data_IF_712345138700
#
_entry.id   IF_712345138700
#
_cell.length_a   1.000
_cell.length_b   1.000
_cell.length_c   1.000
_cell.angle_alpha   90.00
_cell.angle_beta   90.00
_cell.angle_gamma   90.00
#
_symmetry.space_group_name_H-M   'P 1'
#
loop_
_entity.id
_entity.type
_entity.pdbx_description
1 polymer ?
#
# COMPACT_ATOMS: atom_id res chain seq x y z
N UNK A 1 14.89 18.41 5.37
CA UNK A 1 13.21 19.09 5.24
C UNK A 1 13.11 19.04 6.24
N UNK A 2 11.62 19.82 6.93
CA UNK A 2 11.03 19.99 7.57
C UNK A 2 9.92 19.18 8.12
N UNK A 3 9.75 17.84 7.14
CA UNK A 3 8.72 17.47 7.59
C UNK A 3 7.39 17.55 7.31
N UNK A 4 7.09 18.80 6.56
CA UNK A 4 5.97 19.49 6.01
C UNK A 4 5.75 19.87 4.91
N UNK A 5 4.49 19.48 4.08
CA UNK A 5 4.39 20.21 2.73
C UNK A 5 4.41 21.90 2.96
N UNK A 6 4.42 22.42 1.80
CA UNK A 6 4.56 24.13 1.82
C UNK A 6 3.45 24.77 1.44
N UNK A 7 2.45 23.51 0.62
CA UNK A 7 0.99 23.35 0.34
C UNK A 7 0.30 23.43 1.82
N UNK A 8 -0.77 23.91 2.00
CA UNK A 8 -1.52 23.86 3.16
C UNK A 8 -3.07 24.22 3.01
N UNK A 9 -3.26 24.63 1.97
CA UNK A 9 -5.02 24.87 0.99
C UNK A 9 -5.20 23.63 0.83
N UNK A 10 -5.42 22.32 0.90
CA UNK A 10 -5.93 21.42 -0.05
C UNK A 10 -5.99 20.57 1.47
N UNK A 11 -6.86 19.65 1.11
CA UNK A 11 -7.19 17.96 1.88
C UNK A 11 -6.13 17.22 2.17
N UNK A 12 -4.60 17.38 2.05
CA UNK A 12 -4.13 16.48 2.30
C UNK A 12 -3.87 16.05 4.00
N UNK A 13 -3.92 16.80 4.52
CA UNK A 13 -4.14 16.92 5.74
C UNK A 13 -4.86 15.44 6.58
N UNK A 14 -6.05 15.58 6.13
CA UNK A 14 -7.11 14.40 5.93
C UNK A 14 -6.70 13.18 5.57
N UNK A 15 -6.12 12.88 4.12
CA UNK A 15 -5.23 11.59 4.23
C UNK A 15 -4.36 11.46 5.11
N UNK A 16 -3.72 11.99 5.39
CA UNK A 16 -2.25 12.07 6.26
C UNK A 16 -2.63 11.86 7.77
N UNK A 17 -3.59 12.33 8.72
CA UNK A 17 -4.28 12.17 9.89
C UNK A 17 -5.05 10.38 9.66
N UNK A 18 -5.78 10.71 8.43
CA UNK A 18 -6.28 8.97 8.21
C UNK A 18 -5.28 7.81 8.25
N UNK A 19 -4.28 8.27 7.37
CA UNK A 19 -2.72 7.03 7.51
C UNK A 19 -2.54 7.28 8.70
N UNK A 20 -2.48 8.14 9.40
CA UNK A 20 -1.40 7.98 10.86
C UNK A 20 -2.11 7.18 11.88
N UNK A 21 -3.86 7.32 11.49
CA UNK A 21 -4.64 6.59 12.57
C UNK A 21 -4.99 5.41 12.52
N UNK A 22 -4.77 4.50 11.14
CA UNK A 22 -5.37 3.32 10.56
C UNK A 22 -4.12 2.12 11.05
N UNK A 23 -4.86 1.29 11.29
CA UNK A 23 -4.67 -0.04 11.68
C UNK A 23 -4.00 -1.13 10.48
N UNK A 24 -4.84 -0.79 9.45
CA UNK A 24 -4.64 -1.40 7.76
C UNK A 24 -5.16 -0.64 6.98
N UNK A 25 -4.39 -0.25 5.63
CA UNK A 25 -4.78 0.38 4.30
C UNK A 25 -5.27 -0.57 3.38
N UNK A 26 -5.85 -0.07 2.75
CA UNK A 26 -6.32 -0.47 1.73
C UNK A 26 -6.29 0.53 0.30
N UNK A 27 -5.24 0.40 -0.60
CA UNK A 27 -5.06 1.27 -1.89
C UNK A 27 -5.37 0.79 -2.74
N UNK A 28 -6.04 1.65 -3.46
CA UNK A 28 -6.78 1.45 -4.72
C UNK A 28 -6.43 2.46 -5.56
N UNK A 29 -5.90 1.89 -7.28
CA UNK A 29 -5.74 3.19 -8.23
C UNK A 29 -6.00 2.13 -9.26
N UNK A 30 -7.06 2.85 -10.27
CA UNK A 30 -6.68 1.93 -11.84
C UNK A 30 -5.56 2.87 -12.63
N UNK A 31 -4.63 1.99 -13.61
CA UNK A 31 -3.98 2.14 -13.85
C UNK A 31 -4.46 2.74 -15.41
N UNK A 32 -3.26 3.73 -15.45
CA UNK A 32 -3.45 5.17 -16.51
C UNK A 32 -1.86 4.96 -17.17
N UNK A 33 -1.64 4.24 -18.44
CA UNK A 33 -0.22 4.85 -19.07
C UNK A 33 0.40 3.73 -18.19
N UNK A 34 0.26 2.52 -17.83
CA UNK A 34 1.07 1.41 -17.59
C UNK A 34 1.18 1.21 -15.59
N UNK A 35 1.07 2.51 -14.85
CA UNK A 35 0.90 2.91 -13.84
C UNK A 35 -0.39 3.46 -13.15
N UNK A 36 -0.03 3.62 -11.39
CA UNK A 36 -1.22 4.49 -11.10
C UNK A 36 -1.59 5.99 -11.36
N UNK A 37 -2.90 6.42 -11.24
CA UNK A 37 -3.03 7.59 -11.57
C UNK A 37 -2.19 8.37 -10.97
N UNK A 38 -1.69 9.88 -11.55
CA UNK A 38 -1.05 10.96 -10.94
C UNK A 38 -1.46 11.34 -9.79
N UNK A 39 -2.64 11.47 -9.36
CA UNK A 39 -3.16 11.43 -7.92
C UNK A 39 -2.59 11.05 -6.82
N UNK A 40 -2.38 9.51 -6.71
CA UNK A 40 -1.86 8.73 -6.28
C UNK A 40 -0.38 9.05 -6.13
N UNK A 41 0.64 9.49 -6.84
CA UNK A 41 1.55 9.78 -6.97
C UNK A 41 1.88 10.83 -6.64
N UNK A 42 0.91 11.59 -6.15
CA UNK A 42 1.10 13.45 -5.51
C UNK A 42 0.96 12.58 -4.22
N UNK A 43 0.42 12.36 -3.66
CA UNK A 43 0.18 11.58 -2.25
C UNK A 43 0.80 10.82 -2.26
N UNK A 44 2.35 9.99 -2.68
CA UNK A 44 3.21 9.05 -2.29
C UNK A 44 4.04 10.34 -2.08
N UNK A 45 4.28 10.96 -2.50
CA UNK A 45 5.31 12.43 -2.81
C UNK A 45 5.42 13.13 -1.69
N UNK A 46 4.02 13.53 -1.30
CA UNK A 46 3.84 14.12 -0.02
C UNK A 46 3.91 13.46 1.09
N UNK A 47 3.70 12.47 1.15
CA UNK A 47 4.02 11.30 2.61
C UNK A 47 5.31 10.75 2.67
N UNK A 48 5.90 10.67 1.31
CA UNK A 48 7.38 9.56 1.44
C UNK A 48 8.09 10.28 2.12
N UNK A 49 9.13 11.10 2.24
CA UNK A 49 10.28 11.74 3.05
C UNK A 49 9.86 11.72 3.78
N UNK A 50 8.52 12.74 4.65
CA UNK A 50 8.14 13.17 5.79
C UNK A 50 7.83 12.12 6.94
N UNK A 51 7.48 10.73 6.51
CA UNK A 51 6.31 9.86 7.10
C UNK A 51 7.54 8.61 6.74
N UNK A 52 8.67 8.40 6.30
CA UNK A 52 9.10 7.54 6.19
C UNK A 52 10.22 6.82 7.51
N UNK A 53 9.34 5.93 7.97
CA UNK A 53 10.01 5.17 9.30
C UNK A 53 11.04 5.00 9.53
N UNK A 54 12.42 4.77 8.66
CA UNK A 54 13.52 4.18 8.49
C UNK A 54 14.01 5.72 9.16
N UNK A 55 13.57 7.19 8.84
CA UNK A 55 14.38 7.99 9.35
C UNK A 55 13.38 9.16 10.52
N UNK A 56 12.15 8.97 11.14
CA UNK A 56 11.54 9.14 11.66
C UNK A 56 11.58 8.50 13.19
N UNK A 57 11.95 6.84 13.32
CA UNK A 57 12.13 5.84 14.62
C UNK A 57 13.71 6.58 15.37
N UNK A 58 14.21 6.93 14.81
CA UNK A 58 15.59 7.14 15.45
C UNK A 58 14.97 8.41 16.28
N UNK A 59 14.77 9.34 15.61
CA UNK A 59 14.05 10.83 15.73
C UNK A 59 13.57 10.86 16.84
N UNK A 60 12.37 9.67 16.64
CA UNK A 60 11.17 9.71 18.08
C UNK A 60 12.13 8.90 19.00
N UNK A 61 12.77 7.68 19.13
CA UNK A 61 13.66 7.74 19.65
C UNK A 61 14.45 8.22 20.72
N UNK A 62 15.52 9.30 20.07
CA UNK A 62 16.26 10.12 20.42
C UNK A 62 15.29 11.23 21.37
N UNK A 63 14.40 11.73 21.11
CA UNK A 63 13.03 13.14 21.57
C UNK A 63 13.15 12.53 23.16
N UNK A 64 12.32 11.22 22.89
CA UNK A 64 11.94 10.21 24.29
C UNK A 64 13.16 10.26 25.22
N UNK A 65 14.30 9.98 24.47
CA UNK A 65 15.03 9.89 25.25
C UNK A 65 15.78 11.09 26.17
N UNK A 66 16.02 11.85 25.25
CA UNK A 66 16.01 13.26 25.99
C UNK A 66 14.88 14.33 26.57
N UNK A 67 14.02 13.40 26.64
CA UNK A 67 12.82 13.97 27.61
C UNK A 67 12.03 15.18 27.01
N UNK A 68 12.12 15.42 25.32
CA UNK A 68 11.45 16.52 24.63
C UNK A 68 10.43 16.34 24.75
N UNK A 69 9.30 17.31 24.83
CA UNK A 69 7.87 17.85 24.85
C UNK A 69 7.61 16.67 23.43
N UNK A 70 6.56 15.91 23.09
CA UNK A 70 5.94 15.41 21.88
C UNK A 70 5.87 16.19 20.83
N UNK A 71 5.30 17.70 20.93
CA UNK A 71 5.98 18.63 19.34
C UNK A 71 6.87 18.71 19.31
N UNK A 72 8.05 18.41 19.53
CA UNK A 72 9.43 18.78 19.48
C UNK A 72 10.27 17.42 18.62
N UNK A 73 9.97 16.57 18.20
CA UNK A 73 9.75 15.59 17.58
C UNK A 73 8.62 14.77 16.99
N UNK A 74 8.67 13.68 15.59
CA UNK A 74 8.02 13.46 15.15
C UNK A 74 7.32 12.62 15.53
N UNK A 75 5.78 12.64 15.25
CA UNK A 75 4.32 12.10 15.65
C UNK A 75 5.17 10.41 16.10
N UNK A 76 4.85 9.76 16.87
CA UNK A 76 5.04 8.38 17.09
C UNK A 76 4.19 7.50 16.49
N UNK A 77 3.14 7.68 15.84
CA UNK A 77 1.57 7.24 14.98
C UNK A 77 2.93 7.08 13.55
N UNK A 78 3.68 7.15 13.61
CA UNK A 78 4.25 7.65 12.15
C UNK A 78 4.86 6.34 11.88
N UNK A 79 5.39 5.55 12.78
CA UNK A 79 6.16 4.22 13.21
C UNK A 79 5.51 2.80 13.89
N UNK A 80 3.86 2.90 13.45
CA UNK A 80 2.94 1.83 14.18
C UNK A 80 3.45 1.25 13.02
N UNK A 81 3.14 0.08 13.54
CA UNK A 81 3.24 -0.73 12.04
C UNK A 81 1.29 -1.06 11.77
N UNK A 82 1.52 -1.22 9.92
CA UNK A 82 -0.21 -1.73 9.67
C UNK A 82 0.08 -2.55 8.43
N UNK A 83 -0.83 -3.20 8.56
CA UNK A 83 -1.20 -4.24 7.47
C UNK A 83 -1.74 -3.71 5.88
N UNK A 84 -1.87 -3.87 4.59
CA UNK A 84 -2.29 -3.15 3.96
C UNK A 84 -2.61 -4.55 2.62
N UNK A 85 -3.46 -4.11 1.55
CA UNK A 85 -3.46 -4.70 0.92
C UNK A 85 -3.87 -3.85 -0.91
N UNK A 86 -3.31 -3.91 -1.71
CA UNK A 86 -3.06 -3.26 -3.01
C UNK A 86 -3.93 -3.88 -3.96
N UNK A 87 -4.96 -2.48 -4.83
CA UNK A 87 -5.77 -3.41 -5.92
C UNK A 87 -5.50 -1.80 -6.72
N UNK A 88 -5.17 -2.64 -7.98
CA UNK A 88 -5.26 -2.30 -9.28
C UNK A 88 -6.47 -2.57 -10.47
N UNK A 89 -7.00 -1.73 -11.54
CA UNK A 89 -8.10 -1.99 -12.45
C UNK A 89 -7.41 -1.10 -13.20
N UNK A 90 -7.13 -2.21 -14.99
CA UNK A 90 -7.03 -1.68 -15.65
C UNK A 90 -7.85 -2.07 -17.16
N UNK A 91 -8.33 -0.65 -18.05
CA UNK A 91 -9.08 -1.44 -19.31
C UNK A 91 -8.78 -2.48 -20.01
N UNK A 92 -7.00 -2.40 -20.33
CA UNK A 92 -6.27 -2.81 -21.65
C UNK A 92 -6.52 -4.52 -21.18
N UNK A 93 -6.53 -5.42 -22.37
CA UNK A 93 -7.15 -6.66 -22.24
C UNK A 93 -5.82 -7.93 -21.68
N UNK A 94 -4.87 -6.73 -22.09
CA UNK A 94 -3.71 -7.51 -21.63
C UNK A 94 -3.02 -7.71 -20.35
N UNK A 95 -2.48 -7.94 -19.19
CA UNK A 95 -1.69 -7.85 -18.41
C UNK A 95 -0.81 -7.00 -18.18
N UNK A 96 0.19 -7.19 -19.06
CA UNK A 96 1.28 -6.62 -19.09
C UNK A 96 1.09 -4.94 -19.47
N UNK A 97 -0.26 -4.42 -19.66
CA UNK A 97 -0.43 -2.65 -19.81
C UNK A 97 -0.77 -2.32 -18.28
N UNK A 98 -0.17 -3.46 -17.46
CA UNK A 98 -0.54 -3.12 -15.25
C UNK A 98 0.37 -3.27 -15.38
N UNK A 99 1.32 -3.60 -15.68
CA UNK A 99 2.87 -4.13 -15.15
C UNK A 99 3.67 -3.39 -14.06
N UNK A 100 3.52 -2.37 -14.24
CA UNK A 100 4.42 -0.99 -13.58
C UNK A 100 3.07 -0.75 -12.28
N UNK A 101 1.93 -1.06 -12.02
CA UNK A 101 0.66 -0.54 -11.09
C UNK A 101 1.43 -1.13 -10.01
N UNK A 102 0.98 -2.48 -9.72
CA UNK A 102 1.13 -2.82 -8.21
C UNK A 102 2.75 -1.98 -7.48
N UNK A 103 3.98 -2.47 -8.38
CA UNK A 103 5.48 -2.29 -7.94
C UNK A 103 5.29 -0.40 -7.81
N UNK A 104 4.45 0.33 -8.54
CA UNK A 104 4.66 1.48 -7.99
C UNK A 104 3.47 1.61 -6.65
N UNK A 105 3.17 0.87 -6.78
CA UNK A 105 2.58 1.15 -5.31
C UNK A 105 2.81 0.51 -4.09
N UNK A 106 3.67 -0.46 -4.06
CA UNK A 106 4.26 -0.79 -3.00
C UNK A 106 5.31 0.09 -2.67
N UNK A 107 5.93 0.88 -3.81
CA UNK A 107 6.93 1.91 -3.28
C UNK A 107 6.39 3.07 -2.37
N UNK A 108 4.68 3.31 -2.22
CA UNK A 108 4.27 4.31 -1.25
C UNK A 108 4.25 3.23 0.32
N UNK A 109 3.80 1.74 0.18
CA UNK A 109 3.89 1.44 1.46
C UNK A 109 5.12 0.83 2.21
N UNK A 110 6.03 1.14 1.63
CA UNK A 110 7.76 0.99 2.23
C UNK A 110 7.95 1.85 3.35
N UNK A 111 8.03 3.01 3.21
CA UNK A 111 8.23 4.34 3.92
C UNK A 111 7.17 4.31 5.07
N UNK A 112 5.89 3.72 4.82
CA UNK A 112 4.70 3.97 5.93
C UNK A 112 4.96 2.52 6.43
N UNK A 113 5.85 1.37 6.62
CA UNK A 113 5.33 0.40 7.02
C UNK A 113 4.34 0.15 7.18
N UNK A 114 3.81 -0.08 6.07
CA UNK A 114 2.87 -1.31 5.76
C UNK A 114 2.73 -2.98 4.97
N UNK A 115 2.52 -3.44 5.83
CA UNK A 115 2.78 -4.55 5.28
C UNK A 115 1.86 -5.10 4.49
N UNK A 116 2.19 -5.01 3.29
CA UNK A 116 1.03 -6.03 1.97
C UNK A 116 0.99 -7.38 2.52
N UNK A 117 -0.07 -7.50 2.51
CA UNK A 117 -0.78 -9.20 3.15
C UNK A 117 -1.23 -9.87 2.27
N UNK A 118 -1.85 -8.75 1.27
CA UNK A 118 -2.96 -9.39 0.00
C UNK A 118 -2.57 -8.15 -1.34
N UNK A 119 -2.61 -8.41 -2.38
CA UNK A 119 -2.84 -7.49 -3.57
C UNK A 119 -3.53 -7.90 -4.87
N UNK A 120 -4.74 -7.32 -5.38
CA UNK A 120 -5.56 -7.41 -6.75
C UNK A 120 -5.30 -6.94 -7.52
N UNK A 121 -4.59 -7.29 -9.13
CA UNK A 121 -4.83 -6.51 -10.63
C UNK A 121 -5.80 -7.28 -11.58
N UNK A 122 -6.75 -6.42 -11.80
CA UNK A 122 -7.46 -6.74 -12.66
C UNK A 122 -7.36 -5.68 -14.05
N UNK A 123 -7.55 -6.56 -15.10
CA UNK A 123 -7.14 -6.30 -16.50
C UNK A 123 -8.50 -6.27 -16.98
N UNK A 124 -9.01 -5.38 -18.58
CA UNK A 124 -10.21 -5.92 -19.36
C UNK A 124 -11.29 -5.20 -18.83
N UNK A 125 -11.20 -4.01 -17.96
CA UNK A 125 -12.59 -3.18 -17.61
C UNK A 125 -12.86 -2.36 -18.47
N UNK A 126 -12.19 -2.25 -20.28
CA UNK A 126 -12.48 -1.26 -20.68
C UNK A 126 -14.00 -1.71 -21.52
N UNK A 127 -14.20 -2.96 -21.65
CA UNK A 127 -15.63 -3.08 -22.06
C UNK A 127 -16.87 -3.47 -21.25
N UNK A 128 -17.79 -2.98 -21.78
CA UNK A 128 -19.12 -3.52 -21.03
C UNK A 128 -19.67 -3.84 -20.18
N UNK A 129 -19.02 -4.86 -19.33
CA UNK A 129 -18.96 -5.52 -17.98
C UNK A 129 -18.34 -4.25 -16.98
N UNK A 130 -19.07 -3.71 -16.21
CA UNK A 130 -18.83 -2.93 -15.13
C UNK A 130 -17.99 -4.37 -14.16
N UNK A 131 -16.91 -3.69 -13.51
CA UNK A 131 -15.90 -4.72 -12.70
C UNK A 131 -17.33 -5.25 -11.28
N UNK A 132 -18.14 -4.32 -10.83
CA UNK A 132 -19.36 -4.72 -10.03
C UNK A 132 -20.45 -5.35 -10.19
N UNK A 133 -20.31 -5.65 -12.00
CA UNK A 133 -21.23 -6.40 -12.30
C UNK A 133 -20.73 -8.27 -12.45
N UNK A 134 -19.21 -8.61 -12.19
CA UNK A 134 -18.48 -9.50 -11.88
C UNK A 134 -18.45 -10.27 -10.31
N UNK A 135 -19.31 -11.37 -10.28
CA UNK A 135 -19.45 -11.90 -9.07
C UNK A 135 -18.19 -12.30 -8.44
N UNK A 136 -17.44 -12.88 -9.45
CA UNK A 136 -16.06 -14.13 -9.35
C UNK A 136 -14.69 -12.59 -8.67
N UNK A 137 -14.93 -11.23 -9.41
CA UNK A 137 -13.61 -9.93 -8.53
C UNK A 137 -14.42 -9.79 -7.70
N UNK A 138 -16.14 -9.53 -7.32
CA UNK A 138 -16.43 -9.53 -6.27
C UNK A 138 -16.26 -10.39 -4.76
N UNK A 139 -16.44 -11.33 -5.23
CA UNK A 139 -16.14 -12.74 -4.05
C UNK A 139 -14.31 -12.64 -4.01
N UNK A 140 -13.80 -12.05 -4.54
CA UNK A 140 -12.20 -11.83 -4.48
C UNK A 140 -11.99 -10.52 -3.54
N UNK A 141 -12.74 -9.53 -3.66
CA UNK A 141 -12.52 -8.51 -3.03
C UNK A 141 -13.20 -8.42 -1.88
N UNK A 142 -13.90 -9.34 -1.47
CA UNK A 142 -13.91 -9.88 -0.23
C UNK A 142 -13.56 -10.40 0.39
N UNK A 143 -12.45 -11.53 -0.08
CA UNK A 143 -11.74 -12.30 0.29
C UNK A 143 -10.42 -11.66 1.29
N UNK A 144 -10.37 -10.69 -0.11
CA UNK A 144 -8.76 -9.70 0.39
C UNK A 144 -9.18 -8.84 1.57
N UNK A 145 -10.59 -8.30 1.68
CA UNK A 145 -10.96 -7.62 3.02
C UNK A 145 -11.08 -8.83 4.14
N UNK A 146 -11.51 -9.91 3.74
CA UNK A 146 -11.42 -11.26 5.38
C UNK A 146 -9.82 -11.37 5.20
N UNK A 147 -8.90 -11.43 4.99
CA UNK A 147 -7.31 -11.64 4.61
C UNK A 147 -7.00 -10.05 5.71
N UNK A 148 -7.11 -8.97 5.40
CA UNK A 148 -7.06 -7.85 6.05
C UNK A 148 -7.88 -8.23 8.17
N UNK A 149 -8.94 -8.67 7.83
CA UNK A 149 -9.37 -8.60 9.15
C UNK A 149 -8.86 -9.51 10.24
N UNK A 150 -8.70 -10.88 9.33
CA UNK A 150 -7.53 -11.75 9.68
C UNK A 150 -6.25 -11.42 10.35
N UNK A 151 -5.42 -10.47 9.76
CA UNK A 151 -4.36 -9.74 9.78
C UNK A 151 -4.09 -9.48 11.12
N UNK A 152 -5.38 -8.26 11.08
CA UNK A 152 -5.64 -7.57 12.51
C UNK A 152 -6.05 -8.23 13.90
N UNK A 153 -6.86 -9.37 13.84
CA UNK A 153 -7.20 -10.25 14.75
C UNK A 153 -5.65 -11.61 15.32
N UNK A 154 -4.60 -11.41 14.38
CA UNK A 154 -3.46 -12.17 14.82
C UNK A 154 -2.75 -12.18 16.13
N UNK A 155 -2.54 -13.17 16.75
CA UNK A 155 -2.28 -13.46 17.79
C UNK A 155 -0.39 -13.02 17.73
N UNK A 156 0.15 -12.99 16.68
CA UNK A 156 1.55 -12.84 16.73
C UNK A 156 1.99 -12.02 15.48
N UNK A 157 3.20 -11.45 15.54
CA UNK A 157 3.52 -10.65 14.01
C UNK A 157 3.78 -11.49 12.71
N UNK A 158 4.29 -12.62 12.81
CA UNK A 158 4.65 -13.80 12.28
C UNK A 158 3.29 -13.82 11.05
N UNK A 159 1.96 -14.55 11.93
CA UNK A 159 1.14 -14.32 11.05
C UNK A 159 0.10 -12.93 10.90
N UNK A 160 0.53 -11.76 11.58
CA UNK A 160 -0.04 -10.93 10.97
C UNK A 160 0.49 -10.14 10.02
N UNK A 161 1.76 -10.09 9.68
CA UNK A 161 2.35 -9.64 8.50
C UNK A 161 2.58 -10.92 6.89
N UNK A 162 1.88 -11.99 7.41
CA UNK A 162 1.61 -12.98 7.13
C UNK A 162 1.24 -13.11 5.24
N UNK A 163 1.64 -13.21 4.00
CA UNK A 163 1.14 -12.93 2.64
C UNK A 163 0.15 -13.83 2.62
N UNK A 164 -0.78 -13.75 1.47
CA UNK A 164 -2.48 -14.58 1.81
C UNK A 164 -3.05 -14.04 0.56
N UNK A 165 -2.31 -13.52 -0.44
CA UNK A 165 -2.60 -13.40 -1.88
C UNK A 165 -2.23 -14.56 -3.00
N UNK A 166 -3.11 -15.05 -3.46
CA UNK A 166 -3.42 -16.08 -4.64
C UNK A 166 -2.86 -16.25 -5.99
N UNK A 167 -2.06 -14.68 -6.42
CA UNK A 167 -0.99 -14.80 -7.08
C UNK A 167 0.11 -15.30 -7.47
N UNK A 168 0.32 -15.96 -8.43
CA UNK A 168 0.96 -16.77 -8.73
C UNK A 168 2.54 -15.96 -9.56
N UNK A 169 3.54 -16.76 -9.46
CA UNK A 169 4.84 -16.23 -10.29
C UNK A 169 5.27 -14.12 -9.87
N UNK A 170 4.46 -14.09 -8.65
CA UNK A 170 5.43 -13.07 -7.76
C UNK A 170 6.20 -13.35 -6.64
N UNK A 171 7.37 -12.16 -6.89
CA UNK A 171 8.76 -12.26 -5.26
C UNK A 171 7.55 -12.92 -4.04
N UNK A 172 8.30 -14.03 -3.12
CA UNK A 172 8.04 -14.17 -2.63
C UNK A 172 8.42 -13.74 -1.25
N UNK A 173 9.11 -12.87 -1.36
CA UNK A 173 9.61 -11.84 -0.19
C UNK A 173 9.39 -10.16 -0.83
N UNK A 174 8.90 -9.41 -1.01
CA UNK A 174 8.64 -8.33 -1.81
C UNK A 174 7.11 -8.48 -2.39
N UNK A 175 6.64 -9.53 -2.65
CA UNK A 175 5.17 -9.67 -3.63
C UNK A 175 5.04 -8.80 -4.55
N UNK A 176 6.34 -8.09 -5.76
CA UNK A 176 6.18 -7.70 -6.88
C UNK A 176 6.02 -8.81 -7.83
N UNK A 177 5.80 -8.27 -8.92
CA UNK A 177 4.82 -9.17 -9.95
C UNK A 177 6.04 -8.51 -11.48
N UNK A 178 6.69 -7.63 -10.80
CA UNK A 178 7.66 -7.24 -12.39
C UNK A 178 8.39 -8.35 -12.89
N UNK A 179 8.54 -9.99 -12.64
CA UNK A 179 9.01 -11.03 -13.10
C UNK A 179 8.13 -12.00 -12.78
N UNK A 180 8.05 -12.61 -13.69
CA UNK A 180 7.44 -13.92 -14.03
C UNK A 180 7.96 -14.69 -13.63
N UNK A 181 8.06 -15.72 -12.65
CA UNK A 181 9.06 -17.03 -12.30
C UNK A 181 8.26 -18.33 -12.90
N UNK A 182 8.70 -18.94 -14.23
CA UNK A 182 8.48 -20.07 -14.69
C UNK A 182 9.05 -20.88 -14.32
N UNK A 183 8.49 -21.91 -13.57
CA UNK A 183 9.38 -23.40 -13.23
C UNK A 183 9.38 -24.04 -14.67
N UNK A 184 10.39 -24.08 -15.19
CA UNK A 184 10.65 -25.07 -16.42
C UNK A 184 10.31 -26.46 -16.37
N UNK A 185 9.44 -26.97 -16.74
CA UNK A 185 8.97 -28.17 -17.16
C UNK A 185 10.75 -28.78 -18.20
N UNK A 186 11.17 -29.86 -17.70
CA UNK A 186 12.18 -30.18 -18.97
C UNK A 186 10.87 -31.18 -19.77
#
# INVERSE_FOLDING_TARGET
GRGACVHKDDDFHIIEEALMSADAVIVGSPTYEFAPTGNFKVVCDRIGPAHDKTFRGPAIEQGIAEGKDPSQYPDVRSTKPRVGALITVGGARTENWLSLSLPNMHEFTFPMGIDVIDQYKYFGAMNIEHVLGRPDVMERMKTLGSHIVEALNAETEEERIRYRGDEQGICPVCHQDLLTVGFGGN
#
